data_IF_490058941175
#
_entry.id   IF_490058941175
#
_cell.length_a   1.000
_cell.length_b   1.000
_cell.length_c   1.000
_cell.angle_alpha   90.00
_cell.angle_beta   90.00
_cell.angle_gamma   90.00
#
_symmetry.space_group_name_H-M   'P 1'
#
loop_
_entity.id
_entity.type
_entity.pdbx_description
1 polymer ?
#
# COMPACT_ATOMS: atom_id res chain seq x y z
N UNK A 1 6.67 1.67 -4.80
CA UNK A 1 5.77 1.11 -4.01
C UNK A 1 5.67 1.15 -2.47
N UNK A 2 4.63 1.03 -2.29
CA UNK A 2 4.18 1.89 -0.38
C UNK A 2 4.83 1.09 0.26
N UNK A 3 4.91 -0.43 0.23
CA UNK A 3 5.67 -1.05 1.56
C UNK A 3 7.34 -0.74 1.72
N UNK A 4 7.49 -1.07 0.44
CA UNK A 4 8.87 -1.04 -0.10
C UNK A 4 9.89 0.21 0.10
N UNK A 5 9.15 1.58 -0.68
CA UNK A 5 9.18 2.48 -0.41
C UNK A 5 9.27 3.48 1.00
N UNK A 6 8.18 3.38 1.43
CA UNK A 6 7.94 4.16 2.66
C UNK A 6 7.53 3.23 3.98
N UNK A 7 7.17 1.93 4.06
CA UNK A 7 6.89 0.88 5.65
C UNK A 7 8.16 0.81 5.91
N UNK A 8 9.30 -0.15 4.88
CA UNK A 8 10.35 -1.19 5.69
C UNK A 8 11.42 -0.52 5.72
N UNK A 9 11.71 0.42 4.92
CA UNK A 9 13.01 0.90 4.98
C UNK A 9 13.83 1.58 6.52
N UNK A 10 13.32 1.58 7.08
CA UNK A 10 13.64 2.17 8.76
C UNK A 10 14.33 0.50 9.63
N UNK A 11 13.11 -0.15 9.10
CA UNK A 11 13.45 -1.40 9.36
C UNK A 11 14.86 -2.51 8.73
N UNK A 12 14.51 -2.20 7.75
CA UNK A 12 15.28 -3.21 6.55
C UNK A 12 16.74 -2.53 6.91
N UNK A 13 16.97 -0.87 6.80
CA UNK A 13 18.65 -0.70 7.16
C UNK A 13 18.97 -1.08 8.26
N UNK A 14 18.07 -1.34 9.37
CA UNK A 14 18.95 -1.76 10.79
C UNK A 14 18.82 -3.51 10.44
N UNK A 15 18.38 -4.18 9.86
CA UNK A 15 18.27 -5.22 9.38
C UNK A 15 19.51 -5.72 8.88
N UNK A 16 20.60 -4.87 7.90
CA UNK A 16 21.25 -5.24 6.94
C UNK A 16 22.65 -5.11 7.60
N UNK A 17 22.33 -3.96 8.54
CA UNK A 17 23.54 -3.22 9.50
C UNK A 17 23.64 -4.64 10.87
N UNK A 18 22.90 -4.76 10.95
CA UNK A 18 23.12 -6.05 12.22
C UNK A 18 23.75 -7.42 11.54
N UNK A 19 23.56 -7.55 9.96
CA UNK A 19 23.80 -8.93 9.65
C UNK A 19 24.63 -8.54 8.38
N UNK A 20 26.24 -8.06 8.89
CA UNK A 20 27.11 -7.32 7.73
C UNK A 20 27.36 -8.33 6.56
N UNK A 21 27.25 -9.67 7.34
CA UNK A 21 27.99 -10.73 6.31
C UNK A 21 27.15 -11.80 5.32
N UNK A 22 25.52 -10.98 5.52
CA UNK A 22 24.66 -11.44 4.48
C UNK A 22 24.66 -10.60 3.13
N UNK A 23 24.20 -11.61 2.00
CA UNK A 23 24.12 -10.84 0.86
C UNK A 23 22.22 -10.92 0.74
N UNK A 24 22.00 -9.74 0.41
CA UNK A 24 20.21 -9.41 0.02
C UNK A 24 19.76 -8.85 -1.51
N UNK A 25 19.08 -9.92 -1.46
CA UNK A 25 18.04 -9.57 -3.06
C UNK A 25 17.04 -8.99 -2.34
N UNK A 26 16.83 -7.49 -2.84
CA UNK A 26 15.34 -7.41 -2.24
C UNK A 26 14.37 -7.21 -4.17
N UNK A 27 13.75 -7.39 -4.17
CA UNK A 27 12.56 -7.32 -5.46
C UNK A 27 11.72 -6.80 -5.38
N UNK A 28 10.92 -5.73 -5.99
CA UNK A 28 9.87 -4.69 -6.30
C UNK A 28 9.25 -5.45 -7.06
N UNK A 29 8.08 -5.35 -6.96
CA UNK A 29 6.61 -5.53 -7.92
C UNK A 29 5.29 -5.41 -7.03
N UNK A 30 4.03 -5.73 -7.65
CA UNK A 30 2.53 -5.43 -7.66
C UNK A 30 2.58 -6.63 -6.23
N UNK A 31 1.18 -6.60 -5.65
CA UNK A 31 1.30 -7.66 -4.71
C UNK A 31 1.27 -9.20 -6.17
N UNK A 32 0.25 -9.42 -6.72
CA UNK A 32 0.63 -10.42 -7.85
C UNK A 32 1.55 -10.69 -8.54
N UNK A 33 2.83 -9.90 -8.31
CA UNK A 33 3.97 -10.10 -9.15
C UNK A 33 4.90 -11.05 -7.97
N UNK A 34 4.71 -10.05 -7.04
CA UNK A 34 5.52 -10.41 -6.10
C UNK A 34 4.52 -12.38 -5.14
N UNK A 35 3.65 -12.47 -5.16
CA UNK A 35 3.04 -13.36 -5.25
C UNK A 35 3.42 -14.82 -6.63
N UNK A 36 3.73 -14.52 -7.46
CA UNK A 36 3.88 -15.21 -8.40
C UNK A 36 5.70 -15.78 -8.66
N UNK A 37 6.53 -14.23 -7.62
CA UNK A 37 7.66 -14.65 -7.64
C UNK A 37 7.82 -15.81 -6.37
N UNK A 38 7.44 -15.20 -5.32
CA UNK A 38 7.37 -16.31 -4.06
C UNK A 38 6.54 -17.79 -4.63
N UNK A 39 6.02 -17.99 -5.35
CA UNK A 39 5.22 -19.56 -6.24
C UNK A 39 6.41 -20.01 -6.79
N UNK A 40 7.23 -19.08 -7.82
CA UNK A 40 8.24 -19.82 -8.43
C UNK A 40 9.46 -19.99 -7.75
N UNK A 41 9.60 -19.74 -6.17
CA UNK A 41 11.11 -19.60 -5.64
C UNK A 41 11.87 -18.82 -5.92
N UNK A 42 11.70 -17.59 -6.77
CA UNK A 42 12.84 -16.77 -6.76
C UNK A 42 12.88 -15.39 -5.54
N UNK A 43 11.68 -15.61 -4.90
CA UNK A 43 11.96 -14.47 -3.52
C UNK A 43 11.72 -15.88 -2.21
N UNK A 44 12.57 -15.79 -1.22
CA UNK A 44 12.20 -16.82 0.12
C UNK A 44 11.17 -16.09 0.81
N UNK A 45 10.76 -14.20 0.79
CA UNK A 45 9.44 -14.07 1.47
C UNK A 45 8.54 -13.20 0.73
N UNK A 46 8.15 -12.24 1.40
CA UNK A 46 7.47 -10.93 0.58
C UNK A 46 6.53 -10.19 1.87
N UNK A 47 6.01 -8.94 1.77
CA UNK A 47 5.55 -8.15 2.26
C UNK A 47 4.79 -7.56 1.29
N UNK A 48 3.25 -7.95 1.52
CA UNK A 48 2.23 -7.76 0.39
C UNK A 48 1.26 -6.47 0.81
N UNK A 49 0.36 -6.46 0.44
CA UNK A 49 -0.42 -5.41 0.63
C UNK A 49 -1.74 -5.97 -0.53
N UNK A 50 -2.99 -6.01 0.01
CA UNK A 50 -4.16 -5.60 -0.63
C UNK A 50 -4.81 -7.41 -0.21
N UNK A 51 -5.60 -8.27 -1.11
CA UNK A 51 -6.11 -9.16 -0.60
C UNK A 51 -5.59 -10.43 -1.62
N UNK A 52 -5.81 -11.33 -0.99
CA UNK A 52 -4.79 -12.59 -1.47
C UNK A 52 -5.22 -14.25 -0.99
N UNK A 53 -5.30 -15.53 -1.71
CA UNK A 53 -5.58 -16.39 -1.17
C UNK A 53 -4.37 -17.21 -0.21
N UNK A 54 -4.69 -17.13 1.00
CA UNK A 54 -3.99 -17.07 2.44
C UNK A 54 -3.59 -19.15 2.32
N UNK A 55 -4.36 -19.74 1.41
CA UNK A 55 -4.15 -21.31 1.68
C UNK A 55 -2.78 -21.86 1.29
N UNK A 56 -2.04 -21.24 0.66
CA UNK A 56 -0.69 -21.49 0.22
C UNK A 56 0.72 -21.14 1.21
N UNK A 57 0.42 -19.95 1.47
CA UNK A 57 1.04 -19.00 2.39
C UNK A 57 1.25 -18.93 3.85
N UNK A 58 2.03 -19.31 4.65
CA UNK A 58 2.56 -18.94 6.11
C UNK A 58 2.45 -17.26 6.31
N UNK A 59 1.23 -16.90 7.09
CA UNK A 59 1.59 -14.80 7.32
C UNK A 59 1.33 -14.93 8.19
N UNK A 60 2.40 -13.42 8.40
CA UNK A 60 2.55 -12.67 9.50
C UNK A 60 1.85 -11.11 9.72
N UNK A 61 0.77 -10.45 10.36
CA UNK A 61 0.54 -9.13 10.29
C UNK A 61 2.18 -8.65 10.68
N UNK A 62 2.21 -7.65 9.47
CA UNK A 62 3.83 -6.86 9.72
C UNK A 62 3.76 -5.44 10.44
N UNK A 63 2.37 -4.77 10.05
CA UNK A 63 1.84 -3.58 10.18
C UNK A 63 0.38 -2.89 9.49
N UNK A 64 -0.44 -2.70 11.09
CA UNK A 64 -1.90 -2.35 10.20
C UNK A 64 -1.83 -0.56 9.58
N UNK A 65 -2.27 -0.23 8.82
CA UNK A 65 -2.61 0.97 7.50
C UNK A 65 -3.47 1.48 7.96
N UNK A 66 -3.85 2.59 8.05
CA UNK A 66 -5.29 3.71 7.71
C UNK A 66 -4.80 4.10 5.51
N UNK A 67 -5.46 3.63 5.12
CA UNK A 67 -6.08 3.95 3.49
C UNK A 67 -7.24 5.54 3.58
N UNK A 68 -6.85 5.90 3.04
CA UNK A 68 -7.25 7.37 2.88
C UNK A 68 -7.50 8.04 1.92
N UNK A 69 -8.47 8.60 0.96
CA UNK A 69 -8.64 9.59 0.10
C UNK A 69 -8.19 11.09 0.57
N UNK A 70 -7.18 11.51 -0.70
CA UNK A 70 -6.20 12.20 -0.96
C UNK A 70 -6.27 12.86 -2.32
N UNK A 71 -6.27 14.72 -1.83
CA UNK A 71 -5.86 15.33 -3.25
C UNK A 71 -5.03 16.24 -2.97
N UNK A 72 -4.70 17.27 -3.79
CA UNK A 72 -3.92 18.86 -3.16
C UNK A 72 -4.56 19.52 -2.36
N UNK A 73 -3.94 19.89 -1.32
CA UNK A 73 -4.43 21.33 -0.95
C UNK A 73 -5.09 22.57 -1.17
N UNK A 74 -4.63 22.70 -2.79
CA UNK A 74 -5.35 23.55 -3.40
C UNK A 74 -6.70 23.07 -4.12
N UNK A 75 -6.84 22.10 -4.40
CA UNK A 75 -8.00 21.28 -4.81
C UNK A 75 -9.85 22.16 -4.59
N UNK A 76 -10.18 22.20 -5.59
CA UNK A 76 -11.24 22.78 -5.58
C UNK A 76 -12.58 21.79 -6.01
N UNK A 77 -13.34 21.33 -5.25
CA UNK A 77 -14.37 20.48 -5.44
C UNK A 77 -15.61 20.92 -5.70
N UNK A 78 -16.37 20.71 -7.00
CA UNK A 78 -17.29 21.26 -7.61
C UNK A 78 -18.47 21.58 -6.70
N UNK A 79 -18.67 20.30 -5.68
CA UNK A 79 -19.60 20.27 -4.68
C UNK A 79 -19.17 19.88 -3.60
N UNK A 80 -20.03 20.22 -2.51
CA UNK A 80 -19.63 19.35 -1.23
C UNK A 80 -19.56 18.42 -1.02
N UNK A 81 -17.85 17.33 -0.63
CA UNK A 81 -17.95 16.44 -0.32
C UNK A 81 -18.38 15.60 1.05
N UNK A 82 -19.32 14.73 1.47
CA UNK A 82 -19.02 14.02 2.70
C UNK A 82 -19.16 12.49 2.17
N UNK A 83 -19.34 12.23 1.12
CA UNK A 83 -18.95 10.35 0.82
C UNK A 83 -18.26 9.77 -0.17
N UNK A 84 -17.82 8.93 -0.01
CA UNK A 84 -17.38 7.92 -1.85
C UNK A 84 -18.11 8.66 -2.88
N UNK A 85 -19.37 8.68 -2.79
CA UNK A 85 -20.37 9.04 -4.01
C UNK A 85 -20.00 10.20 -4.82
N UNK A 86 -19.61 10.95 -3.80
CA UNK A 86 -19.68 12.83 -4.47
C UNK A 86 -18.10 12.45 -4.89
N UNK A 87 -17.19 11.66 -4.66
CA UNK A 87 -16.00 11.87 -5.43
C UNK A 87 -16.04 11.46 -7.15
N UNK A 88 -17.12 10.73 -7.24
CA UNK A 88 -17.26 10.13 -8.63
C UNK A 88 -17.24 10.85 -9.97
N UNK A 89 -17.22 12.70 -9.61
CA UNK A 89 -16.87 13.56 -10.62
C UNK A 89 -15.47 14.08 -10.74
N UNK A 90 -14.94 13.06 -10.22
CA UNK A 90 -13.40 13.89 -9.66
C UNK A 90 -12.63 12.61 -11.19
N UNK A 91 -11.42 13.31 -11.27
CA UNK A 91 -10.19 12.22 -11.71
C UNK A 91 -9.32 11.70 -11.02
N UNK A 92 -9.97 10.58 -11.31
CA UNK A 92 -9.37 9.42 -10.35
C UNK A 92 -7.70 8.57 -10.98
N UNK A 93 -6.85 9.30 -10.10
CA UNK A 93 -5.75 8.72 -9.91
C UNK A 93 -5.37 7.43 -9.28
N UNK A 94 -4.89 6.01 -10.42
CA UNK A 94 -5.60 4.42 -9.80
C UNK A 94 -4.10 3.66 -9.76
N UNK A 95 -4.08 2.79 -9.17
CA UNK A 95 -2.73 2.17 -9.48
C UNK A 95 -3.39 1.26 -10.55
N UNK A 96 -1.89 0.52 -11.14
CA UNK A 96 -2.44 -1.02 -12.38
C UNK A 96 -3.27 -1.90 -11.56
N UNK A 97 -3.88 -2.47 -12.22
CA UNK A 97 -4.02 -3.56 -12.59
C UNK A 97 -3.02 -4.98 -11.57
N UNK A 98 -3.51 -5.74 -10.47
CA UNK A 98 -2.47 -6.86 -9.93
C UNK A 98 -1.59 -5.87 -8.16
N UNK A 99 -2.13 -4.54 -8.69
CA UNK A 99 -1.87 -3.77 -7.23
C UNK A 99 -2.64 -4.02 -6.21
N UNK A 100 -1.94 -4.40 -4.70
CA UNK A 100 -3.15 -4.36 -3.70
C UNK A 100 -3.89 -3.00 -2.91
N UNK A 101 -2.94 -2.03 -3.61
CA UNK A 101 -3.66 -0.71 -2.96
C UNK A 101 -5.29 -0.93 -3.95
N UNK A 102 -4.62 -0.68 -5.21
CA UNK A 102 -6.03 -0.95 -5.91
C UNK A 102 -6.77 -1.75 -5.73
N UNK A 103 -6.38 -2.83 -5.20
CA UNK A 103 -7.82 -4.29 -5.06
C UNK A 103 -8.27 -3.93 -3.68
N UNK A 104 -8.08 -3.02 -2.79
CA UNK A 104 -9.11 -2.61 -1.87
C UNK A 104 -9.25 -1.74 -2.20
N UNK A 105 -9.09 -0.86 -2.84
CA UNK A 105 -10.24 0.42 -3.11
C UNK A 105 -11.54 -0.05 -3.97
N UNK A 106 -11.29 -1.15 -5.23
CA UNK A 106 -12.30 -1.87 -6.09
C UNK A 106 -13.01 -2.31 -5.06
N UNK A 107 -12.54 -3.28 -4.23
CA UNK A 107 -13.33 -4.10 -2.77
C UNK A 107 -14.25 -3.34 -1.81
N UNK A 108 -14.16 -1.77 -1.63
CA UNK A 108 -14.37 -1.33 -0.67
C UNK A 108 -15.76 0.07 -1.64
N UNK A 109 -15.60 0.00 -3.10
CA UNK A 109 -16.20 0.24 -3.80
C UNK A 109 -17.20 -0.43 -4.53
N UNK A 110 -17.22 -1.94 -4.58
CA UNK A 110 -18.31 -2.76 -4.71
C UNK A 110 -19.01 -2.85 -3.20
N UNK A 111 -18.53 -2.88 -2.81
CA UNK A 111 -19.01 -3.33 -0.76
C UNK A 111 -20.64 -2.28 -0.93
N UNK A 112 -20.40 -1.00 -1.80
CA UNK A 112 -21.16 0.03 -1.84
C UNK A 112 -21.74 -0.14 -3.23
N UNK A 113 -22.05 -0.76 -4.03
CA UNK A 113 -22.48 -0.78 -5.17
C UNK A 113 -21.93 -0.02 -6.34
N UNK A 114 -20.51 0.58 -6.07
CA UNK A 114 -19.78 1.20 -6.68
C UNK A 114 -18.54 0.59 -7.75
N UNK A 115 -18.22 1.22 -8.60
CA UNK A 115 -16.72 0.49 -9.23
C UNK A 115 -16.04 1.64 -9.84
N UNK A 116 -14.68 1.38 -9.89
CA UNK A 116 -13.70 2.38 -10.58
C UNK A 116 -14.26 3.12 -11.89
N UNK A 117 -15.29 2.59 -12.84
CA UNK A 117 -15.59 2.98 -13.52
C UNK A 117 -16.62 3.85 -13.21
N UNK A 118 -17.34 4.08 -12.29
CA UNK A 118 -17.96 5.33 -12.05
C UNK A 118 -17.51 6.57 -11.61
N UNK A 119 -16.29 6.63 -12.07
CA UNK A 119 -15.75 7.99 -11.65
C UNK A 119 -15.47 8.31 -13.25
N UNK A 120 -15.67 9.64 -13.17
CA UNK A 120 -15.60 10.54 -14.58
C UNK A 120 -14.69 10.44 -15.73
N UNK A 121 -13.33 10.48 -14.38
CA UNK A 121 -11.88 10.33 -16.26
C UNK A 121 -11.26 9.44 -14.81
N UNK A 122 -10.46 8.17 -15.26
CA UNK A 122 -9.23 7.47 -14.61
C UNK A 122 -7.61 7.91 -15.46
N UNK A 123 -6.96 8.10 -14.42
CA UNK A 123 -5.16 7.56 -15.03
C UNK A 123 -4.63 6.68 -14.44
N UNK A 124 -4.31 5.51 -15.02
CA UNK A 124 -3.73 3.93 -14.44
C UNK A 124 -2.22 4.75 -14.32
N UNK A 125 -1.63 4.32 -13.28
CA UNK A 125 0.01 4.65 -12.97
C UNK A 125 0.85 3.56 -12.28
N UNK A 126 1.20 2.95 -12.44
CA UNK A 126 2.04 1.75 -11.61
C UNK A 126 2.88 2.55 -10.59
N UNK A 127 3.79 3.85 -10.82
CA UNK A 127 4.46 3.99 -9.65
C UNK A 127 3.60 4.87 -8.67
N UNK A 128 3.56 4.85 -7.36
CA UNK A 128 2.87 5.84 -6.50
C UNK A 128 4.07 7.20 -6.58
N UNK A 129 5.35 7.30 -6.10
CA UNK A 129 5.69 8.68 -6.36
C UNK A 129 4.76 9.29 -7.55
N UNK A 130 4.77 8.91 -8.54
CA UNK A 130 4.07 9.57 -10.13
C UNK A 130 2.93 10.18 -9.59
N UNK A 131 1.91 9.62 -8.69
CA UNK A 131 0.59 9.41 -8.35
C UNK A 131 1.14 10.79 -7.37
N UNK A 132 1.42 10.99 -6.12
CA UNK A 132 1.80 11.27 -5.28
C UNK A 132 2.08 13.07 -5.94
N UNK A 133 3.19 13.00 -6.81
CA UNK A 133 3.93 14.27 -7.80
C UNK A 133 2.47 14.72 -8.61
N UNK A 134 1.38 13.98 -9.11
CA UNK A 134 0.37 14.77 -9.71
C UNK A 134 -0.59 14.83 -9.26
N UNK A 135 -1.05 14.62 -7.72
CA UNK A 135 -1.83 15.20 -6.86
C UNK A 135 -1.11 16.65 -6.10
N UNK A 136 0.12 17.00 -6.12
CA UNK A 136 0.55 17.88 -5.62
C UNK A 136 0.22 19.15 -6.90
N UNK A 137 0.80 18.77 -8.17
CA UNK A 137 -0.27 19.53 -9.31
C UNK A 137 -1.55 19.23 -9.49
N UNK A 138 -2.28 18.63 -8.71
CA UNK A 138 -3.99 19.39 -8.65
C UNK A 138 -4.48 18.40 -9.81
N UNK A 139 -3.72 17.43 -10.00
CA UNK A 139 -4.24 16.87 -11.46
C UNK A 139 -5.79 15.93 -11.13
N UNK A 140 -5.97 15.87 -10.04
CA UNK A 140 -7.11 14.49 -9.55
C UNK A 140 -7.01 14.24 -8.09
N UNK A 141 -7.59 13.11 -7.60
CA UNK A 141 -7.75 12.36 -6.30
C UNK A 141 -6.98 11.05 -6.73
N UNK A 142 -6.86 10.68 -5.41
CA UNK A 142 -6.28 9.44 -4.97
C UNK A 142 -6.85 8.79 -3.84
N UNK A 143 -6.72 7.07 -3.67
CA UNK A 143 -6.48 6.46 -2.65
C UNK A 143 -5.51 6.03 -2.86
N UNK A 144 -4.91 6.19 -0.98
CA UNK A 144 -3.37 5.72 -0.90
C UNK A 144 -3.50 5.33 0.60
N UNK A 145 -2.00 4.54 0.72
CA UNK A 145 -2.25 4.45 2.44
C UNK A 145 -1.33 5.69 3.14
N UNK A 146 -1.83 6.12 4.05
CA UNK A 146 -1.19 7.55 4.85
C UNK A 146 0.05 7.59 4.98
N UNK A 147 0.98 6.54 4.79
CA UNK A 147 2.50 6.48 5.09
C UNK A 147 2.87 6.33 3.47
N UNK A 148 2.11 6.71 2.87
CA UNK A 148 2.76 6.99 1.68
C UNK A 148 2.95 8.56 1.38
N UNK A 149 1.93 9.18 1.93
CA UNK A 149 1.79 10.25 1.62
C UNK A 149 1.87 11.50 3.07
N UNK A 150 2.90 10.92 4.00
CA UNK A 150 2.52 11.04 5.47
C UNK A 150 2.93 12.78 4.74
N UNK A 151 4.49 12.89 4.56
CA UNK A 151 5.80 13.59 4.57
C UNK A 151 4.28 14.90 3.63
N UNK A 152 4.06 15.21 2.90
CA UNK A 152 3.13 15.67 1.98
C UNK A 152 2.34 16.08 2.91
N UNK A 153 1.14 15.22 3.66
CA UNK A 153 0.69 15.68 4.34
C UNK A 153 1.02 16.74 5.63
N UNK A 154 1.90 16.51 6.33
CA UNK A 154 2.35 17.12 7.27
C UNK A 154 3.19 18.60 6.52
N UNK A 155 3.45 18.75 5.25
CA UNK A 155 3.84 19.62 4.59
C UNK A 155 2.86 20.60 4.24
N UNK A 156 1.45 20.06 4.39
CA UNK A 156 0.06 21.24 4.10
C UNK A 156 0.26 21.00 2.45
N UNK A 157 0.73 20.38 1.68
CA UNK A 157 0.65 19.91 -0.16
C UNK A 157 -0.17 19.41 -0.12
N UNK A 158 -0.81 18.01 0.27
CA UNK A 158 -1.54 17.31 0.40
C UNK A 158 -2.78 17.33 1.50
N UNK A 159 -3.90 16.71 1.40
CA UNK A 159 -4.68 17.04 2.74
C UNK A 159 -5.79 15.18 2.33
N UNK A 160 -6.13 15.29 3.23
CA UNK A 160 -7.13 13.85 3.61
C UNK A 160 -8.36 14.53 3.44
N UNK A 161 -9.26 14.09 2.25
CA UNK A 161 -10.37 14.01 1.90
C UNK A 161 -11.16 13.30 2.99
N UNK A 162 -12.06 14.38 3.83
CA UNK A 162 -12.65 13.62 4.93
C UNK A 162 -14.40 12.77 4.87
N UNK A 163 -13.93 11.53 4.55
CA UNK A 163 -15.28 10.84 3.88
C UNK A 163 -15.90 10.03 5.22
N UNK A 164 -17.39 10.22 5.50
CA UNK A 164 -18.20 9.14 6.59
C UNK A 164 -18.27 8.25 6.44
N UNK A 165 -18.26 7.80 5.35
CA UNK A 165 -18.23 6.55 4.92
C UNK A 165 -17.13 5.82 4.32
N UNK A 166 -15.84 6.22 4.41
CA UNK A 166 -14.73 5.66 4.10
C UNK A 166 -13.52 5.75 5.03
N UNK A 167 -13.31 4.34 6.29
CA UNK A 167 -12.81 4.29 6.93
C UNK A 167 -12.11 2.93 6.92
N UNK A 168 -11.06 3.07 6.31
CA UNK A 168 -10.46 1.49 6.07
C UNK A 168 -8.75 1.23 6.58
N UNK A 169 -8.74 0.81 7.78
CA UNK A 169 -7.59 -0.39 8.10
C UNK A 169 -7.40 -1.21 7.11
N UNK A 170 -5.77 -1.81 7.28
CA UNK A 170 -5.51 -2.71 6.00
C UNK A 170 -4.36 -3.06 6.47
N UNK A 171 -3.92 -4.52 6.60
CA UNK A 171 -2.90 -4.77 7.09
C UNK A 171 -1.94 -4.94 5.77
N UNK A 172 -0.11 -4.60 6.40
CA UNK A 172 0.70 -4.89 5.60
C UNK A 172 0.86 -6.60 5.83
N UNK A 173 1.23 -8.00 4.77
CA UNK A 173 1.34 -9.24 5.47
C UNK A 173 2.74 -9.24 5.00
N UNK A 174 3.53 -9.63 5.90
CA UNK A 174 4.74 -11.03 5.75
C UNK A 174 4.16 -11.99 5.16
N UNK A 175 4.63 -12.73 4.23
CA UNK A 175 4.69 -14.08 4.06
C UNK A 175 5.64 -14.93 3.73
N UNK A 176 5.30 -16.11 3.65
CA UNK A 176 6.53 -17.13 2.69
C UNK A 176 5.28 -18.46 2.98
N UNK A 177 6.15 -19.41 1.46
CA UNK A 177 5.46 -20.83 1.10
C UNK A 177 5.18 -21.80 2.26
N UNK A 178 4.11 -21.67 2.79
CA UNK A 178 3.47 -23.00 3.44
C UNK A 178 4.84 -24.26 3.30
N UNK A 179 5.03 -24.91 4.27
CA UNK A 179 5.82 -25.91 4.28
C UNK A 179 7.15 -25.68 3.56
N UNK A 180 7.88 -24.81 4.06
CA UNK A 180 9.26 -24.20 3.65
C UNK A 180 9.69 -24.70 4.90
N UNK A 181 10.86 -25.44 4.64
CA UNK A 181 12.16 -26.60 5.41
C UNK A 181 12.83 -24.75 6.07
N UNK A 182 12.90 -23.35 6.00
CA UNK A 182 13.37 -22.44 6.38
C UNK A 182 11.95 -21.70 7.00
N UNK A 183 11.13 -22.32 7.16
CA UNK A 183 9.87 -21.34 8.07
C UNK A 183 10.42 -20.67 9.46
N UNK A 184 11.23 -21.58 10.08
CA UNK A 184 11.61 -20.79 11.13
C UNK A 184 12.64 -19.51 10.94
N UNK A 185 13.36 -19.43 10.49
CA UNK A 185 14.50 -18.65 9.63
C UNK A 185 14.07 -17.39 9.04
N UNK A 186 12.52 -17.64 8.24
CA UNK A 186 11.64 -16.43 7.86
C UNK A 186 10.65 -16.11 9.02
N UNK A 187 10.24 -16.71 10.32
CA UNK A 187 9.54 -16.34 11.51
C UNK A 187 10.67 -15.34 12.38
N UNK A 188 12.06 -16.05 12.35
CA UNK A 188 12.98 -14.93 12.75
C UNK A 188 13.21 -13.67 11.89
N UNK A 189 13.44 -13.53 10.48
CA UNK A 189 13.34 -12.73 9.93
C UNK A 189 12.25 -11.30 9.87
N UNK A 190 10.63 -11.93 10.07
CA UNK A 190 10.02 -11.49 10.74
C UNK A 190 9.94 -11.09 11.57
N UNK A 191 10.42 -11.67 12.87
CA UNK A 191 10.40 -10.62 14.28
C UNK A 191 11.47 -9.47 14.11
N UNK A 192 12.49 -9.75 13.48
CA UNK A 192 13.37 -8.42 13.82
C UNK A 192 12.85 -7.45 12.91
N UNK A 193 12.36 -7.62 11.63
CA UNK A 193 12.26 -6.67 10.74
C UNK A 193 10.76 -5.94 11.79
N UNK A 194 10.20 -6.08 12.14
CA UNK A 194 8.76 -5.82 13.22
C UNK A 194 9.26 -5.70 14.62
N UNK A 195 10.12 -6.33 14.97
CA UNK A 195 10.60 -5.40 16.46
C UNK A 195 11.41 -4.31 16.29
N UNK A 196 12.17 -3.54 14.79
CA UNK A 196 12.54 -2.87 14.97
C UNK A 196 11.73 -1.63 14.36
N UNK A 197 10.46 -1.54 14.22
CA UNK A 197 9.61 -0.78 13.79
C UNK A 197 9.04 -0.13 15.24
N UNK A 198 9.05 -0.73 16.42
CA UNK A 198 8.24 -0.59 17.54
C UNK A 198 8.71 0.30 18.25
N UNK A 199 9.98 0.85 18.31
CA UNK A 199 10.68 1.50 19.28
C UNK A 199 10.75 3.26 19.19
N UNK A 200 10.14 3.73 18.00
CA UNK A 200 10.06 4.63 18.07
C UNK A 200 8.46 5.30 17.81
N UNK A 201 7.75 5.07 18.98
CA UNK A 201 6.74 5.75 19.14
C UNK A 201 7.19 7.02 20.78
#
# INVERSE_FOLDING_TARGET
MTIGEYAIVPALSRFIKTHPDMDFHIRYGNTQTLLTYLHEGTIDFAIVEGYFSGDHYETRVYKTEEYIAVSSAHHTFSKPVHNLRDLTSERLLIREHGSGTRAILTKTLALKNMSVKDFRHLVEIENIHTIVTLLKEDCGISFLYKSAVEQELNEGMLVQIPLSDFMIMHDFTFLWNKNSIFSQEYDAVFKELRGAGLQNR
#
